data_IF_774591206298
#
_entry.id   IF_774591206298
#
_cell.length_a   1.000
_cell.length_b   1.000
_cell.length_c   1.000
_cell.angle_alpha   90.00
_cell.angle_beta   90.00
_cell.angle_gamma   90.00
#
_symmetry.space_group_name_H-M   'P 1'
#
loop_
_entity.id
_entity.type
_entity.pdbx_description
1 polymer ?
#
# COMPACT_ATOMS: atom_id res chain seq x y z
N UNK A 1 4.60 -24.65 7.78
CA UNK A 1 4.38 -24.22 6.13
C UNK A 1 4.76 -23.57 5.29
N UNK A 2 5.49 -23.62 4.12
CA UNK A 2 5.96 -22.86 3.43
C UNK A 2 4.96 -21.52 2.88
N UNK A 3 5.43 -20.65 2.75
CA UNK A 3 4.31 -19.33 2.31
C UNK A 3 5.17 -18.59 1.43
N UNK A 4 4.85 -18.29 0.10
CA UNK A 4 5.21 -17.39 -0.77
C UNK A 4 4.12 -16.53 -0.91
N UNK A 5 4.88 -15.02 -0.56
CA UNK A 5 3.72 -13.68 -0.41
C UNK A 5 4.13 -12.93 -1.48
N UNK A 6 3.81 -11.81 -2.27
CA UNK A 6 3.82 -10.91 -3.04
C UNK A 6 3.04 -9.75 -2.88
N UNK A 7 3.79 -8.89 -2.75
CA UNK A 7 3.35 -7.29 -2.38
C UNK A 7 3.84 -6.63 -3.66
N UNK A 8 3.12 -5.91 -3.87
CA UNK A 8 3.99 -5.19 -5.43
C UNK A 8 4.17 -3.41 -5.14
N UNK A 9 3.35 -3.05 -3.89
CA UNK A 9 3.56 -1.98 -3.60
C UNK A 9 3.42 -1.64 -2.13
N UNK A 10 3.76 -0.11 -1.90
CA UNK A 10 3.73 0.07 -0.11
C UNK A 10 2.28 -0.51 0.53
N UNK A 11 1.19 -0.34 -0.31
CA UNK A 11 0.19 -0.83 0.35
C UNK A 11 -0.21 -2.30 0.96
N UNK A 12 0.68 -3.25 -0.32
CA UNK A 12 0.81 -4.64 -0.57
C UNK A 12 1.82 -4.89 0.62
N UNK A 13 2.75 -4.05 1.15
CA UNK A 13 3.93 -4.03 1.80
C UNK A 13 3.33 -4.13 3.55
N UNK A 14 2.89 -3.36 3.50
CA UNK A 14 1.76 -2.81 5.26
C UNK A 14 0.86 -4.12 5.19
N UNK A 15 0.09 -4.87 4.07
CA UNK A 15 -0.55 -5.73 4.31
C UNK A 15 -0.33 -7.45 4.67
N UNK A 16 0.69 -6.95 4.19
CA UNK A 16 1.80 -8.40 4.04
C UNK A 16 2.57 -8.39 5.18
N UNK A 17 2.97 -7.54 5.90
CA UNK A 17 3.54 -7.46 7.05
C UNK A 17 3.11 -7.23 8.27
N UNK A 18 1.08 -7.64 8.34
CA UNK A 18 0.29 -7.84 8.96
C UNK A 18 -0.21 -9.33 9.11
N UNK A 19 -0.18 -9.72 7.99
CA UNK A 19 -0.80 -11.23 7.54
C UNK A 19 0.71 -11.68 7.75
N UNK A 20 1.57 -11.39 7.67
CA UNK A 20 3.23 -12.47 7.80
C UNK A 20 2.49 -12.46 9.88
N UNK A 21 2.69 -11.31 10.37
CA UNK A 21 2.75 -11.41 11.82
C UNK A 21 1.21 -12.38 12.14
N UNK A 22 0.09 -12.40 11.88
CA UNK A 22 -0.58 -13.46 12.09
C UNK A 22 -0.26 -14.88 11.33
N UNK A 23 0.33 -15.23 10.67
CA UNK A 23 0.87 -16.50 10.21
C UNK A 23 1.95 -16.90 11.26
N UNK A 24 2.53 -16.25 11.48
CA UNK A 24 3.55 -16.54 13.09
C UNK A 24 2.88 -16.95 14.14
N UNK A 25 1.82 -16.06 14.49
CA UNK A 25 0.74 -16.36 15.73
C UNK A 25 0.18 -17.66 15.28
N UNK A 26 -0.03 -18.38 14.35
CA UNK A 26 -1.21 -19.56 14.07
C UNK A 26 0.14 -20.67 13.61
N UNK A 27 1.18 -20.20 12.86
CA UNK A 27 2.48 -21.36 12.55
C UNK A 27 3.49 -20.94 12.73
N UNK A 28 4.13 -21.30 14.36
CA UNK A 28 5.22 -20.37 14.87
C UNK A 28 6.26 -21.48 13.73
N UNK A 29 6.09 -22.45 13.00
CA UNK A 29 7.18 -22.99 12.20
C UNK A 29 6.90 -22.64 10.89
N UNK A 30 6.41 -21.21 10.65
CA UNK A 30 5.81 -21.09 8.95
C UNK A 30 7.32 -20.61 8.44
N UNK A 31 7.73 -20.80 7.06
CA UNK A 31 8.94 -20.16 6.40
C UNK A 31 8.12 -19.46 5.68
N UNK A 32 8.21 -18.08 5.65
CA UNK A 32 7.87 -17.32 4.33
C UNK A 32 9.51 -16.98 3.88
N UNK A 33 9.03 -16.62 2.23
CA UNK A 33 9.74 -16.37 1.46
C UNK A 33 8.65 -15.08 0.87
N UNK A 34 9.54 -14.14 0.21
CA UNK A 34 8.70 -13.25 -0.18
C UNK A 34 9.02 -11.59 -1.27
N UNK A 35 8.26 -11.11 -1.77
CA UNK A 35 8.28 -9.84 -3.17
C UNK A 35 7.48 -8.64 -1.55
N UNK A 36 8.32 -7.92 -1.26
CA UNK A 36 7.94 -6.77 -0.77
C UNK A 36 8.31 -5.72 -0.21
N UNK A 37 8.80 -4.85 0.73
CA UNK A 37 9.44 -3.84 1.40
C UNK A 37 10.03 -4.10 2.69
N UNK A 38 10.47 -2.83 3.20
CA UNK A 38 10.87 -3.17 4.57
C UNK A 38 10.27 -3.36 5.41
N UNK A 39 8.99 -3.25 5.86
CA UNK A 39 7.74 -3.51 7.00
C UNK A 39 7.85 -5.26 7.35
N UNK A 40 7.60 -5.41 5.90
CA UNK A 40 7.34 -7.06 5.78
C UNK A 40 8.85 -7.92 6.41
N UNK A 41 9.80 -7.01 5.71
CA UNK A 41 10.98 -7.90 6.03
C UNK A 41 11.74 -7.50 7.04
N UNK A 42 11.22 -6.08 8.18
CA UNK A 42 11.17 -6.12 9.79
C UNK A 42 10.66 -7.64 10.39
N UNK A 43 9.23 -7.96 9.77
CA UNK A 43 8.51 -8.77 10.67
C UNK A 43 9.12 -10.00 10.21
N UNK A 44 10.00 -10.28 8.71
CA UNK A 44 10.55 -11.24 8.44
C UNK A 44 12.01 -11.53 9.52
N UNK A 45 12.70 -10.66 10.24
CA UNK A 45 13.99 -10.57 11.07
C UNK A 45 13.51 -10.67 12.40
N UNK A 46 12.48 -10.34 12.93
CA UNK A 46 11.21 -10.30 14.12
C UNK A 46 11.36 -12.34 14.35
N UNK A 47 11.46 -13.20 13.40
CA UNK A 47 10.92 -14.64 13.29
C UNK A 47 12.11 -15.73 12.74
N UNK A 48 12.21 -15.05 11.98
CA UNK A 48 13.39 -15.70 11.06
C UNK A 48 14.99 -15.09 10.63
N UNK A 49 15.80 -16.26 11.09
CA UNK A 49 17.55 -15.54 10.14
C UNK A 49 17.36 -15.83 8.81
N UNK A 50 18.30 -15.71 8.20
CA UNK A 50 18.52 -15.09 6.86
C UNK A 50 17.50 -14.45 5.87
N UNK A 51 17.80 -14.61 4.48
CA UNK A 51 16.74 -13.96 3.61
C UNK A 51 15.65 -14.18 3.16
N UNK A 52 14.44 -13.49 3.59
CA UNK A 52 13.06 -14.05 3.18
C UNK A 52 12.67 -13.16 1.75
N UNK A 53 12.88 -11.93 1.90
CA UNK A 53 13.23 -10.76 1.07
C UNK A 53 13.95 -11.22 -0.73
N UNK A 54 13.32 -11.63 -1.73
CA UNK A 54 13.75 -11.97 -3.10
C UNK A 54 13.48 -10.53 -3.87
N UNK A 55 12.69 -10.03 -3.52
CA UNK A 55 12.53 -8.37 -4.12
C UNK A 55 12.12 -7.10 -3.28
N UNK A 56 12.74 -6.15 -3.38
CA UNK A 56 12.36 -5.07 -2.93
C UNK A 56 11.19 -4.47 -4.37
N UNK A 57 10.10 -3.77 -3.48
CA UNK A 57 9.12 -3.43 -4.83
C UNK A 57 9.11 -1.82 -5.24
N UNK A 58 9.96 -1.34 -4.11
CA UNK A 58 11.06 0.29 -4.50
C UNK A 58 11.99 -0.42 -5.67
N UNK A 59 12.93 -1.33 -6.22
CA UNK A 59 13.18 -1.54 -7.16
C UNK A 59 12.87 -1.37 -8.52
N UNK A 60 11.64 -1.50 -8.62
CA UNK A 60 10.79 -1.32 -10.21
C UNK A 60 10.76 0.23 -10.02
N UNK A 61 10.33 0.91 -9.32
CA UNK A 61 10.04 1.93 -9.83
C UNK A 61 10.71 3.65 -10.28
N UNK A 62 12.00 2.83 -10.70
CA UNK A 62 12.68 3.72 -12.14
C UNK A 62 11.91 4.17 -13.24
N UNK A 63 12.35 5.62 -12.87
CA UNK A 63 11.14 6.62 -13.83
C UNK A 63 11.92 7.01 -15.26
N UNK A 64 11.11 6.59 -16.24
CA UNK A 64 11.44 7.74 -17.82
C UNK A 64 10.91 7.44 -18.82
N UNK A 65 10.66 8.55 -19.55
CA UNK A 65 9.74 8.41 -20.95
C UNK A 65 10.57 7.66 -21.74
N UNK A 66 11.83 7.61 -22.05
CA UNK A 66 12.51 6.39 -23.06
C UNK A 66 12.32 5.06 -22.97
N UNK A 67 11.85 4.37 -21.54
CA UNK A 67 12.15 2.89 -21.30
C UNK A 67 10.62 2.04 -21.48
N UNK A 68 9.49 2.48 -22.78
CA UNK A 68 9.00 1.35 -23.09
C UNK A 68 8.91 0.06 -23.58
N UNK A 69 10.22 -0.14 -24.29
CA UNK A 69 10.72 -1.27 -24.68
C UNK A 69 11.84 -1.84 -23.62
N UNK A 70 12.40 -1.20 -23.12
CA UNK A 70 13.23 -1.29 -21.84
C UNK A 70 12.63 -1.85 -20.59
N UNK A 71 11.11 -1.83 -20.52
CA UNK A 71 10.27 -1.81 -19.10
C UNK A 71 9.64 -3.01 -19.41
N UNK A 72 9.24 -3.86 -21.13
CA UNK A 72 8.47 -5.26 -21.16
C UNK A 72 9.81 -5.84 -21.26
N UNK A 73 10.83 -5.72 -21.62
CA UNK A 73 12.02 -6.38 -21.20
C UNK A 73 12.42 -6.61 -19.26
N UNK A 74 12.38 -5.52 -18.80
CA UNK A 74 12.51 -5.50 -17.04
C UNK A 74 10.99 -6.62 -16.83
N UNK A 75 10.10 -6.59 -17.28
CA UNK A 75 9.10 -6.99 -16.55
C UNK A 75 9.34 -8.42 -17.14
N UNK A 76 9.45 -9.11 -18.12
CA UNK A 76 9.40 -10.31 -18.80
C UNK A 76 10.98 -11.11 -17.68
N UNK A 77 11.67 -10.18 -17.50
CA UNK A 77 12.79 -10.74 -16.15
C UNK A 77 12.51 -11.00 -14.81
N UNK A 78 11.61 -10.06 -14.68
CA UNK A 78 10.95 -9.94 -13.15
C UNK A 78 9.85 -11.34 -12.94
N UNK A 79 9.56 -11.61 -13.91
CA UNK A 79 8.13 -13.21 -13.89
C UNK A 79 9.07 -14.48 -14.12
N UNK A 80 10.44 -13.82 -14.90
CA UNK A 80 11.36 -15.47 -15.02
C UNK A 80 11.97 -15.36 -13.62
N UNK A 81 12.46 -14.96 -12.82
CA UNK A 81 13.02 -14.28 -11.64
C UNK A 81 12.04 -14.86 -10.73
N UNK A 82 10.60 -14.33 -10.22
CA UNK A 82 9.84 -15.01 -9.84
C UNK A 82 9.30 -16.52 -9.89
N UNK A 83 8.95 -16.39 -11.00
CA UNK A 83 8.94 -18.53 -11.38
C UNK A 83 9.90 -18.78 -10.97
N UNK A 84 11.21 -19.00 -11.61
CA UNK A 84 11.98 -19.44 -10.84
C UNK A 84 12.68 -19.61 -9.70
N UNK A 85 12.37 -18.59 -8.67
CA UNK A 85 12.33 -18.77 -7.32
C UNK A 85 11.02 -19.43 -6.46
N UNK A 86 9.59 -19.56 -6.59
CA UNK A 86 8.81 -20.24 -6.48
C UNK A 86 9.08 -21.86 -6.37
N UNK A 87 9.72 -22.38 -8.11
CA UNK A 87 9.66 -23.37 -8.73
C UNK A 87 10.84 -23.89 -7.81
N UNK A 88 11.86 -23.09 -7.02
CA UNK A 88 13.55 -23.74 -6.27
C UNK A 88 13.37 -23.71 -4.87
N UNK A 89 12.18 -22.87 -4.63
CA UNK A 89 11.70 -22.64 -3.32
C UNK A 89 10.79 -24.02 -2.97
N UNK A 90 9.86 -24.19 -3.79
CA UNK A 90 8.47 -24.81 -3.74
C UNK A 90 7.83 -24.68 -2.51
N UNK A 91 7.26 -23.71 -2.72
CA UNK A 91 5.84 -23.50 -1.32
C UNK A 91 4.41 -23.99 -1.43
N UNK A 92 4.48 -24.64 -0.05
CA UNK A 92 3.02 -25.02 0.55
C UNK A 92 1.79 -24.49 -0.69
N UNK A 93 2.00 -23.02 -0.35
CA UNK A 93 1.17 -21.81 -0.81
C UNK A 93 1.55 -20.90 -1.57
N UNK A 94 1.35 -20.00 -2.51
CA UNK A 94 1.43 -18.77 -2.88
C UNK A 94 0.60 -17.66 -2.68
N UNK A 95 0.67 -16.31 -2.27
CA UNK A 95 -0.38 -15.51 -1.18
C UNK A 95 -0.13 -14.22 -2.24
N UNK A 96 -0.97 -13.80 -2.80
CA UNK A 96 -0.61 -12.70 -4.08
C UNK A 96 -1.61 -11.37 -3.06
N UNK A 97 -1.26 -10.72 -3.24
CA UNK A 97 -1.37 -9.08 -2.18
C UNK A 97 -1.89 -7.68 -3.63
N UNK A 98 -2.97 -7.88 -3.36
CA UNK A 98 -3.56 -7.26 -4.65
C UNK A 98 -2.64 -7.13 -5.46
N UNK A 99 -1.89 -5.82 -6.54
CA UNK A 99 -1.46 -5.77 -7.45
C UNK A 99 -1.53 -6.41 -8.70
N UNK A 100 -2.62 -6.41 -9.49
CA UNK A 100 -3.29 -7.26 -10.21
C UNK A 100 -2.47 -7.06 -12.01
N UNK A 101 -1.66 -6.24 -12.17
CA UNK A 101 -0.82 -6.58 -13.10
C UNK A 101 -0.11 -7.59 -12.98
N UNK A 102 0.69 -7.74 -12.03
CA UNK A 102 1.57 -8.96 -12.29
C UNK A 102 0.81 -9.92 -11.73
N UNK A 103 0.18 -10.22 -10.57
CA UNK A 103 -0.04 -11.13 -9.69
C UNK A 103 -0.95 -12.05 -10.70
N UNK A 104 -1.92 -11.77 -11.38
CA UNK A 104 -2.89 -12.36 -12.27
C UNK A 104 -1.77 -13.53 -13.24
N UNK A 105 -0.77 -12.84 -13.50
CA UNK A 105 -0.01 -13.31 -14.39
C UNK A 105 0.86 -14.77 -13.42
N UNK A 106 1.32 -14.19 -12.32
CA UNK A 106 1.72 -15.31 -11.43
C UNK A 106 0.53 -16.22 -10.92
N UNK A 107 -0.50 -15.85 -10.77
CA UNK A 107 -1.93 -17.05 -9.93
C UNK A 107 -1.97 -17.89 -11.47
N UNK A 108 -1.60 -17.57 -12.38
CA UNK A 108 -2.21 -18.49 -13.60
C UNK A 108 -1.06 -19.72 -13.92
N UNK A 109 0.60 -19.11 -13.76
CA UNK A 109 1.37 -20.24 -14.07
C UNK A 109 1.57 -20.43 -12.44
N UNK A 110 1.34 -20.32 -11.36
CA UNK A 110 1.34 -21.10 -10.10
C UNK A 110 0.40 -22.17 -9.63
N UNK A 111 -0.93 -21.94 -10.54
CA UNK A 111 -2.10 -22.72 -10.67
C UNK A 111 -1.42 -23.87 -11.72
N UNK A 112 -1.48 -23.40 -12.55
CA UNK A 112 -0.50 -24.88 -14.05
C UNK A 112 0.27 -25.65 -13.53
N UNK A 113 1.06 -24.91 -12.56
CA UNK A 113 2.07 -25.68 -11.91
C UNK A 113 1.77 -26.50 -10.74
N UNK A 114 1.12 -26.43 -10.43
CA UNK A 114 -0.12 -27.07 -9.34
C UNK A 114 0.08 -26.31 -7.74
N UNK A 115 1.12 -25.55 -7.99
CA UNK A 115 0.57 -24.93 -6.61
C UNK A 115 -0.82 -24.57 -5.81
N UNK A 116 -0.74 -24.23 -4.64
CA UNK A 116 -2.09 -23.48 -4.14
C UNK A 116 -1.87 -22.50 -4.38
N UNK A 117 -2.99 -21.02 -4.59
CA UNK A 117 -3.25 -20.11 -4.71
C UNK A 117 -3.87 -19.22 -4.08
N UNK A 118 -3.67 -18.80 -3.18
CA UNK A 118 -4.87 -17.43 -2.32
C UNK A 118 -4.48 -16.11 -2.67
N UNK A 119 -5.60 -15.70 -3.16
CA UNK A 119 -5.46 -14.19 -3.55
C UNK A 119 -6.04 -13.43 -2.06
N UNK A 120 -5.26 -12.71 -1.62
CA UNK A 120 -4.93 -11.87 -0.25
C UNK A 120 -5.39 -10.58 -0.63
N UNK A 121 -6.48 -9.89 -0.24
CA UNK A 121 -6.83 -8.46 -0.71
C UNK A 121 -7.57 -8.65 -2.50
N UNK A 122 -8.64 -9.24 -2.42
CA UNK A 122 -9.48 -8.89 -3.85
C UNK A 122 -8.45 -8.07 -4.80
N UNK A 123 -8.73 -7.69 -6.48
CA UNK A 123 -8.67 -6.59 -6.75
C UNK A 123 -10.10 -6.43 -7.08
N UNK A 124 -9.94 -5.11 -7.80
CA UNK A 124 -11.19 -4.15 -7.74
C UNK A 124 -11.62 -4.47 -9.06
N UNK A 125 -11.91 -5.80 -9.26
CA UNK A 125 -12.43 -6.23 -11.00
C UNK A 125 -14.00 -5.61 -11.19
N UNK A 126 -14.71 -5.23 -9.81
CA UNK A 126 -15.97 -4.78 -9.78
C UNK A 126 -15.86 -2.89 -10.33
N UNK A 127 -14.71 -2.19 -10.07
CA UNK A 127 -14.45 -1.29 -10.56
C UNK A 127 -13.56 -0.99 -12.10
N UNK A 128 -13.30 -1.94 -12.50
CA UNK A 128 -12.75 -2.16 -13.76
C UNK A 128 -12.16 -3.42 -14.06
N UNK A 129 -12.32 -3.65 -15.87
CA UNK A 129 -11.88 -5.12 -16.30
C UNK A 129 -12.26 -6.13 -15.58
N UNK A 130 -13.44 -6.27 -15.73
CA UNK A 130 -14.73 -7.34 -15.00
C UNK A 130 -14.35 -8.49 -15.48
N UNK A 131 -13.65 -8.80 -16.88
CA UNK A 131 -13.27 -9.82 -17.17
C UNK A 131 -12.42 -10.84 -16.63
N UNK A 132 -11.48 -10.20 -15.58
CA UNK A 132 -10.37 -11.02 -14.89
C UNK A 132 -11.37 -11.77 -13.73
N UNK A 133 -12.40 -11.45 -13.67
CA UNK A 133 -13.21 -12.25 -12.88
C UNK A 133 -13.09 -14.51 -13.54
N UNK A 134 -13.03 -14.29 -14.97
CA UNK A 134 -12.44 -15.43 -15.37
C UNK A 134 -10.98 -16.37 -14.88
N UNK A 135 -10.44 -15.31 -14.31
CA UNK A 135 -9.05 -15.74 -13.81
C UNK A 135 -9.07 -16.05 -12.38
N UNK A 136 -9.94 -15.28 -11.80
CA UNK A 136 -10.11 -15.45 -10.27
C UNK A 136 -10.60 -16.67 -10.29
N UNK A 137 -11.70 -17.22 -11.14
CA UNK A 137 -12.12 -18.34 -10.92
C UNK A 137 -11.72 -19.55 -11.63
N UNK A 138 -10.28 -19.31 -12.28
CA UNK A 138 -9.47 -20.18 -13.27
C UNK A 138 -8.37 -20.85 -12.23
N UNK A 139 -7.85 -20.16 -11.47
CA UNK A 139 -6.53 -19.78 -11.11
C UNK A 139 -6.24 -19.58 -9.87
N UNK A 140 -7.51 -19.37 -8.91
CA UNK A 140 -7.06 -19.05 -7.34
C UNK A 140 -8.28 -19.90 -6.48
N UNK A 141 -7.30 -20.45 -5.50
CA UNK A 141 -8.02 -21.52 -4.61
C UNK A 141 -9.11 -20.50 -3.71
N UNK A 142 -8.27 -19.76 -3.31
CA UNK A 142 -8.79 -18.79 -1.88
C UNK A 142 -8.98 -17.12 -2.85
N UNK A 143 -9.87 -16.83 -2.66
CA UNK A 143 -9.87 -14.86 -2.59
C UNK A 143 -10.51 -14.68 -1.31
N UNK A 144 -9.85 -13.76 -0.85
CA UNK A 144 -10.35 -12.99 0.70
C UNK A 144 -10.50 -11.34 -0.14
N UNK A 145 -11.72 -11.20 0.34
CA UNK A 145 -12.59 -10.30 0.20
C UNK A 145 -11.97 -8.67 1.42
N UNK A 146 -12.16 -7.41 0.61
CA UNK A 146 -12.28 -6.50 2.25
C UNK A 146 -13.36 -6.07 2.60
N UNK A 147 -14.05 -5.70 1.80
CA UNK A 147 -15.33 -4.86 1.46
C UNK A 147 -16.70 -5.59 1.67
N UNK A 148 -17.77 -5.02 2.79
CA UNK A 148 -18.85 -5.30 2.86
C UNK A 148 -19.62 -5.26 1.10
N UNK A 149 -19.76 -4.59 0.35
CA UNK A 149 -20.23 -4.67 -1.03
C UNK A 149 -19.68 -5.62 -1.76
N UNK A 150 -18.48 -6.40 -1.67
CA UNK A 150 -17.85 -6.86 -2.27
C UNK A 150 -18.47 -8.76 -2.67
N UNK A 151 -19.25 -8.59 -1.11
CA UNK A 151 -19.93 -9.89 -0.91
C UNK A 151 -21.17 -10.01 -1.85
N UNK A 152 -21.67 -9.32 -2.22
CA UNK A 152 -22.88 -9.78 -2.79
C UNK A 152 -22.69 -9.54 -4.71
N UNK A 153 -21.50 -8.83 -4.67
CA UNK A 153 -20.86 -9.08 -5.95
C UNK A 153 -20.39 -10.31 -6.50
N UNK A 154 -19.53 -10.80 -5.50
CA UNK A 154 -18.49 -12.11 -6.20
C UNK A 154 -19.66 -13.40 -5.89
N UNK A 155 -20.57 -13.22 -4.78
CA UNK A 155 -22.07 -14.08 -4.58
C UNK A 155 -22.76 -14.00 -6.20
N UNK A 156 -23.05 -13.08 -6.80
CA UNK A 156 -23.43 -12.76 -8.38
C UNK A 156 -23.21 -13.71 -9.08
N UNK A 157 -21.40 -13.48 -8.93
CA UNK A 157 -20.51 -13.78 -10.04
C UNK A 157 -20.52 -15.17 -9.84
N UNK A 158 -21.13 -15.84 -8.86
CA UNK A 158 -19.99 -17.53 -8.61
C UNK A 158 -18.99 -17.88 -8.23
N UNK A 159 -18.11 -16.96 -7.30
CA UNK A 159 -16.81 -16.97 -6.54
C UNK A 159 -16.81 -17.62 -5.30
N UNK A 160 -16.35 -18.97 -5.20
CA UNK A 160 -16.40 -18.47 -3.65
C UNK A 160 -15.12 -17.83 -2.87
N UNK A 161 -15.43 -16.96 -1.89
CA UNK A 161 -14.44 -15.63 -1.19
C UNK A 161 -14.79 -15.91 0.41
N UNK A 162 -13.74 -15.36 1.02
CA UNK A 162 -13.90 -15.71 2.84
C UNK A 162 -13.61 -13.90 2.51
N UNK A 163 -14.51 -13.43 3.85
CA UNK A 163 -14.67 -12.18 4.10
C UNK A 163 -14.88 -12.27 5.60
N UNK A 164 -13.36 -11.50 6.25
CA UNK A 164 -13.40 -11.35 7.55
C UNK A 164 -12.92 -9.95 8.20
N UNK A 165 -13.44 -9.02 7.54
CA UNK A 165 -13.09 -7.34 7.53
C UNK A 165 -12.30 -7.16 6.30
N UNK A 166 -11.94 -5.84 7.03
CA UNK A 166 -11.02 -5.20 6.23
C UNK A 166 -9.56 -5.22 7.27
N UNK A 167 -8.76 -5.64 6.93
CA UNK A 167 -6.77 -5.58 7.18
C UNK A 167 -6.45 -3.86 7.70
N UNK A 168 -7.13 -3.11 7.11
CA UNK A 168 -6.99 -1.60 7.60
C UNK A 168 -7.46 -1.62 8.61
N UNK A 169 -8.29 -2.09 9.33
CA UNK A 169 -9.16 -1.49 10.61
C UNK A 169 -7.78 -1.88 11.77
N UNK A 170 -7.30 -3.28 11.36
CA UNK A 170 -6.26 -3.77 12.39
C UNK A 170 -5.27 -2.90 12.49
N UNK A 171 -4.76 -2.36 11.19
CA UNK A 171 -3.49 -1.91 10.92
C UNK A 171 -3.53 0.00 11.17
N UNK A 172 -4.55 0.43 11.47
CA UNK A 172 -4.93 1.58 12.17
C UNK A 172 -5.47 1.26 13.83
N UNK A 173 -5.99 0.62 14.36
CA UNK A 173 -5.64 -0.04 15.43
C UNK A 173 -4.82 -0.47 16.60
N UNK A 174 -3.45 -1.19 15.74
CA UNK A 174 -2.29 -1.37 16.41
C UNK A 174 -1.42 -0.20 15.80
N UNK A 175 -1.58 1.15 15.39
CA UNK A 175 -0.97 2.19 14.73
C UNK A 175 -0.76 2.73 16.17
N UNK A 176 0.51 3.12 16.64
CA UNK A 176 0.96 3.87 17.28
C UNK A 176 0.37 5.10 17.33
N UNK A 177 0.18 5.84 16.61
CA UNK A 177 -0.71 7.19 15.89
C UNK A 177 -1.52 7.28 16.99
N UNK A 178 -2.69 6.17 17.31
CA UNK A 178 -3.67 6.61 18.18
C UNK A 178 -3.49 6.37 19.20
N UNK A 179 -2.41 6.50 19.91
CA UNK A 179 -1.66 6.71 21.46
C UNK A 179 -1.15 7.60 21.94
N UNK A 180 -0.79 8.78 20.86
CA UNK A 180 -0.18 9.89 20.26
C UNK A 180 -1.54 10.77 20.76
N UNK A 181 -0.90 12.05 21.68
CA UNK A 181 -1.75 13.30 22.10
C UNK A 181 -1.62 13.83 21.53
N UNK A 182 -2.46 15.24 20.85
CA UNK A 182 -2.73 16.26 19.83
C UNK A 182 -1.19 17.19 20.13
N UNK A 183 -1.00 17.14 21.81
CA UNK A 183 -0.16 18.27 21.94
C UNK A 183 1.22 17.36 21.80
N UNK A 184 1.70 16.13 21.76
CA UNK A 184 2.93 15.13 21.65
C UNK A 184 2.83 15.48 20.00
N UNK A 185 1.75 15.38 18.85
CA UNK A 185 2.05 15.27 17.86
C UNK A 185 2.12 16.71 17.47
N UNK A 186 1.77 18.03 17.76
CA UNK A 186 2.19 19.47 17.13
C UNK A 186 3.96 19.34 17.70
N UNK A 187 4.45 19.08 18.56
CA UNK A 187 5.50 19.25 19.13
C UNK A 187 6.41 18.56 18.44
N UNK A 188 6.12 17.26 18.51
CA UNK A 188 7.03 16.72 17.48
C UNK A 188 7.21 17.15 15.74
N UNK A 189 6.07 17.71 15.77
CA UNK A 189 6.34 18.28 13.94
C UNK A 189 6.40 19.84 14.45
N UNK A 190 6.93 20.33 15.70
CA UNK A 190 6.81 21.86 15.48
C UNK A 190 5.91 22.72 15.12
N UNK A 191 4.89 22.32 15.18
CA UNK A 191 3.42 22.87 14.58
C UNK A 191 2.92 24.35 15.71
N UNK A 192 2.90 25.18 15.82
CA UNK A 192 1.56 25.79 16.86
C UNK A 192 0.37 25.41 16.98
N UNK A 193 -0.12 25.69 18.02
CA UNK A 193 -1.34 25.38 18.75
C UNK A 193 -2.52 25.10 18.04
N UNK A 194 -2.95 25.14 16.64
CA UNK A 194 -3.54 25.77 15.54
C UNK A 194 -4.62 24.82 15.25
N UNK A 195 -5.61 24.62 14.44
CA UNK A 195 -6.52 23.55 13.94
C UNK A 195 -5.71 23.10 12.18
N UNK A 196 -5.71 21.76 12.34
CA UNK A 196 -5.35 21.08 10.85
C UNK A 196 -5.92 20.78 10.39
N UNK A 197 -5.48 21.00 8.69
CA UNK A 197 -6.46 20.15 7.72
C UNK A 197 -4.77 19.04 6.87
N UNK A 198 -5.88 18.37 6.65
CA UNK A 198 -4.70 17.38 6.00
C UNK A 198 -4.80 17.35 4.54
N UNK A 199 -3.54 16.97 4.29
CA UNK A 199 -3.49 17.29 2.54
C UNK A 199 -2.73 15.57 2.27
N UNK A 200 -3.93 15.18 1.64
CA UNK A 200 -3.24 13.43 1.51
C UNK A 200 -3.19 13.65 -0.41
N UNK A 201 -1.65 13.63 -1.24
CA UNK A 201 -1.74 13.76 -2.70
C UNK A 201 -1.62 12.57 -3.28
N UNK A 202 -1.31 11.47 -2.32
CA UNK A 202 -1.13 10.36 -2.74
C UNK A 202 0.26 9.60 -2.70
N UNK A 203 0.98 8.73 -2.96
CA UNK A 203 2.32 8.04 -2.69
C UNK A 203 2.83 7.71 -4.16
N UNK A 204 2.25 8.17 -5.42
CA UNK A 204 3.01 8.26 -6.25
C UNK A 204 3.37 9.34 -7.08
N UNK A 205 4.57 9.81 -8.10
CA UNK A 205 5.14 10.88 -8.60
C UNK A 205 3.60 11.38 -9.70
N UNK A 206 3.65 10.68 -10.41
CA UNK A 206 2.05 11.97 -10.91
C UNK A 206 0.89 12.12 -10.10
N UNK A 207 0.67 11.37 -8.90
CA UNK A 207 -0.20 11.80 -7.93
C UNK A 207 0.32 13.19 -7.52
N UNK A 208 1.54 13.15 -6.81
CA UNK A 208 1.99 14.04 -6.13
C UNK A 208 1.90 15.62 -7.17
N UNK A 209 2.65 14.90 -8.09
CA UNK A 209 2.82 16.43 -9.00
C UNK A 209 1.65 16.98 -9.89
N UNK A 210 0.47 15.97 -9.72
CA UNK A 210 -0.95 16.35 -10.22
C UNK A 210 -1.51 16.82 -9.15
N UNK A 211 -1.45 17.01 -8.08
CA UNK A 211 -2.68 16.82 -6.74
C UNK A 211 -1.92 18.29 -6.05
N UNK A 212 -0.38 18.17 -6.30
CA UNK A 212 -0.10 19.63 -5.14
C UNK A 212 -0.42 20.50 -5.63
N UNK A 213 0.24 20.93 -6.89
CA UNK A 213 -0.82 22.37 -7.21
C UNK A 213 -1.84 22.82 -6.77
N UNK A 214 -2.62 22.03 -6.83
CA UNK A 214 -4.27 22.21 -6.28
C UNK A 214 -4.52 22.37 -4.71
N UNK A 215 -3.61 21.73 -4.14
CA UNK A 215 -3.64 21.87 -2.58
C UNK A 215 -2.99 23.05 -2.34
N UNK A 216 -1.80 23.09 -2.92
CA UNK A 216 -1.17 24.70 -2.79
C UNK A 216 -2.24 26.14 -2.75
N UNK A 217 -2.64 25.71 -3.94
CA UNK A 217 -3.77 27.23 -4.27
C UNK A 217 -5.32 26.80 -3.34
N UNK A 218 -5.49 25.37 -3.05
CA UNK A 218 -6.58 25.66 -2.26
C UNK A 218 -5.91 26.07 -0.29
N UNK A 219 -4.66 25.75 -0.07
CA UNK A 219 -4.26 26.30 1.36
C UNK A 219 -4.24 27.61 0.89
N UNK A 220 -3.62 28.46 -0.14
CA UNK A 220 -3.44 29.64 -0.73
C UNK A 220 -4.44 30.42 -0.17
N UNK A 221 -5.68 29.84 -0.44
CA UNK A 221 -7.11 30.75 -0.89
C UNK A 221 -7.81 30.64 0.99
N UNK A 222 -7.54 29.29 1.42
CA UNK A 222 -8.07 29.24 3.12
C UNK A 222 -7.31 30.54 3.96
N UNK A 223 -5.79 30.19 3.95
CA UNK A 223 -4.97 30.73 4.40
C UNK A 223 -4.96 32.62 4.01
N UNK A 224 -5.57 33.03 3.20
CA UNK A 224 -6.36 34.23 2.84
C UNK A 224 -7.58 34.78 3.70
N UNK A 225 -8.57 33.88 3.90
CA UNK A 225 -9.12 34.46 4.49
C UNK A 225 -9.72 34.24 6.38
N UNK A 226 -9.86 35.38 7.34
CA UNK A 226 -9.74 35.14 8.16
C UNK A 226 -9.66 34.70 9.14
N UNK A 227 -10.96 33.87 9.08
CA UNK A 227 -11.33 32.77 9.63
C UNK A 227 -10.61 31.41 9.62
N UNK A 228 -9.54 31.46 8.88
CA UNK A 228 -8.78 30.45 8.37
C UNK A 228 -7.22 30.69 8.43
N UNK A 229 -6.87 31.81 8.98
CA UNK A 229 -5.57 32.40 9.03
C UNK A 229 -4.63 31.36 9.79
N UNK A 230 -4.70 31.02 10.91
CA UNK A 230 -4.39 30.22 12.05
C UNK A 230 -4.40 29.12 11.44
N UNK A 231 -4.54 28.36 10.79
CA UNK A 231 -4.86 26.82 10.22
C UNK A 231 -3.61 26.75 9.49
N UNK A 232 -3.64 25.41 10.06
CA UNK A 232 -1.96 24.95 9.67
C UNK A 232 -2.33 24.19 8.23
N UNK A 233 -2.06 23.83 7.25
CA UNK A 233 -2.42 23.22 6.79
C UNK A 233 -0.89 21.61 6.39
N UNK A 234 -0.85 20.47 6.51
CA UNK A 234 -0.03 19.48 6.54
C UNK A 234 -0.49 18.15 5.87
N UNK A 235 0.78 18.34 4.97
CA UNK A 235 0.79 17.92 3.70
C UNK A 235 1.39 16.25 4.04
N UNK A 236 1.09 14.76 4.01
CA UNK A 236 1.08 13.60 4.78
C UNK A 236 1.92 12.77 3.71
N UNK A 237 3.32 13.23 3.77
CA UNK A 237 3.61 12.74 2.60
C UNK A 237 4.27 11.08 2.71
N UNK A 238 3.98 10.16 1.87
CA UNK A 238 4.44 8.59 2.08
C UNK A 238 6.22 8.54 2.64
N UNK A 239 5.97 7.39 3.78
CA UNK A 239 7.45 7.26 3.61
C UNK A 239 8.58 6.98 2.60
N UNK A 240 7.99 6.23 1.57
CA UNK A 240 9.17 5.88 0.19
C UNK A 240 9.05 7.15 -0.49
N UNK A 241 8.59 8.27 0.07
CA UNK A 241 8.73 9.72 -0.35
C UNK A 241 10.00 10.62 0.38
N UNK A 242 10.55 11.60 -0.45
CA UNK A 242 11.45 12.84 -0.06
C UNK A 242 10.92 13.85 0.01
N UNK A 243 11.70 15.11 0.86
CA UNK A 243 11.53 16.63 0.72
C UNK A 243 11.78 16.92 -0.47
N UNK A 244 12.55 16.39 -1.50
CA UNK A 244 12.65 16.66 -3.29
C UNK A 244 11.38 16.54 -3.65
N UNK A 245 10.65 16.14 -3.52
CA UNK A 245 9.31 15.43 -4.43
C UNK A 245 8.48 16.78 -4.50
N UNK A 246 8.29 17.82 -2.87
CA UNK A 246 7.32 18.08 -2.17
C UNK A 246 8.01 19.88 -2.38
N UNK A 247 8.96 20.31 -2.06
CA UNK A 247 9.80 21.39 -1.77
C UNK A 247 9.55 22.65 -2.68
N UNK A 248 9.57 22.08 -3.95
CA UNK A 248 9.05 22.97 -4.90
C UNK A 248 7.48 23.80 -5.09
N UNK A 249 6.95 22.85 -3.87
CA UNK A 249 5.76 23.37 -4.34
C UNK A 249 5.24 24.27 -2.84
N UNK A 250 5.77 23.78 -1.68
CA UNK A 250 5.73 24.23 -0.50
C UNK A 250 6.07 25.65 -0.60
N UNK A 251 7.27 25.94 -1.16
CA UNK A 251 8.31 27.16 -1.24
C UNK A 251 7.58 28.43 -1.12
N UNK A 252 7.88 29.21 0.12
CA UNK A 252 7.20 30.20 0.18
C UNK A 252 5.66 30.03 1.18
N UNK A 253 5.22 29.23 1.55
CA UNK A 253 4.12 28.56 2.43
C UNK A 253 4.14 27.95 4.16
N UNK A 254 6.30 28.19 3.89
CA UNK A 254 6.20 27.46 5.55
C UNK A 254 5.78 27.78 6.46
N UNK A 255 4.94 29.00 6.83
CA UNK A 255 4.17 29.58 7.74
C UNK A 255 3.38 28.97 8.33
N UNK A 256 2.48 28.18 6.90
CA UNK A 256 1.04 27.47 7.12
C UNK A 256 1.26 25.89 6.68
N UNK A 257 1.85 25.43 5.65
CA UNK A 257 2.26 24.44 4.91
C UNK A 257 3.14 23.98 5.27
N UNK A 258 2.79 22.50 5.92
CA UNK A 258 4.23 22.10 6.72
C UNK A 258 4.49 20.33 5.65
N UNK A 259 5.00 19.46 5.23
CA UNK A 259 5.24 18.08 4.64
C UNK A 259 5.89 17.13 5.80
N UNK A 260 5.07 16.49 6.34
CA UNK A 260 5.01 15.14 7.20
C UNK A 260 5.50 13.77 6.90
N UNK A 261 6.30 13.24 6.96
CA UNK A 261 7.06 11.78 6.36
C UNK A 261 6.36 10.55 6.93
N UNK A 262 5.69 9.59 6.64
CA UNK A 262 5.46 8.43 7.61
C UNK A 262 4.35 8.80 8.43
N UNK A 263 3.51 9.82 8.54
CA UNK A 263 2.89 10.23 9.84
C UNK A 263 0.99 9.89 9.22
N UNK A 264 0.69 9.59 8.65
CA UNK A 264 -0.72 9.87 7.83
C UNK A 264 -2.08 9.54 8.73
N UNK A 265 -1.62 8.48 9.66
CA UNK A 265 -2.80 8.50 10.65
C UNK A 265 -2.60 9.21 11.57
N UNK A 266 -1.40 10.22 12.21
CA UNK A 266 -1.81 11.08 13.23
C UNK A 266 -1.97 12.54 12.44
N UNK A 267 -1.34 12.79 11.34
CA UNK A 267 -2.21 13.36 10.45
C UNK A 267 -3.88 13.86 10.28
N UNK A 268 -3.93 12.27 10.13
CA UNK A 268 -5.55 12.49 9.96
C UNK A 268 -6.48 12.63 11.39
N UNK A 269 -5.84 11.79 12.06
CA UNK A 269 -5.98 11.83 13.85
C UNK A 269 -6.31 12.96 14.34
N UNK A 270 -5.51 13.89 13.72
CA UNK A 270 -5.58 15.23 14.94
C UNK A 270 -5.65 16.41 13.37
N UNK A 271 -6.49 16.34 12.50
CA UNK A 271 -7.23 17.06 11.56
C UNK A 271 -8.08 17.09 11.92
N UNK A 272 -8.86 18.39 12.00
CA UNK A 272 -9.97 19.05 11.92
C UNK A 272 -11.01 18.60 10.36
N UNK A 273 -10.02 18.44 9.52
CA UNK A 273 -10.96 18.31 8.11
C UNK A 273 -9.85 17.22 7.09
N UNK A 274 -9.69 16.93 6.01
CA UNK A 274 -8.48 16.29 5.40
C UNK A 274 -9.53 16.40 3.68
N UNK A 275 -8.53 16.94 2.80
CA UNK A 275 -8.59 17.13 1.55
C UNK A 275 -7.72 15.79 1.04
N UNK A 276 -8.00 14.92 -0.15
CA UNK A 276 -7.96 13.76 -0.14
C UNK A 276 -7.98 13.71 -1.76
N UNK A 277 -6.74 12.88 -2.69
CA UNK A 277 -6.50 12.27 -3.92
C UNK A 277 -7.33 11.20 -3.70
N UNK A 278 -8.36 11.19 -4.06
CA UNK A 278 -9.34 9.84 -4.83
C UNK A 278 -8.56 8.75 -5.01
N UNK A 279 -8.74 7.40 -4.30
CA UNK A 279 -8.40 6.42 -5.15
C UNK A 279 -7.48 5.44 -3.72
N UNK A 280 -6.39 5.82 -3.03
CA UNK A 280 -6.01 4.74 -1.97
C UNK A 280 -6.35 5.90 -0.78
N UNK A 281 -6.11 6.76 -0.56
CA UNK A 281 -6.69 7.46 0.78
C UNK A 281 -8.03 7.35 1.43
#
# INVERSE_FOLDING_TARGET
MKYYIIAGEASGDLHGSNLMRGLYQEDPAADIRFWGGDMMNEVYKEHQDGVGLVQDYKDGAIIGFIQVALKARSYFEKFKRCFADISSWNPDVVILIDYPGFNFRVAEWAHNKGFKVYYYIAPKVWASREGRIKKLKAFVDKLFIVFPFEIPYFTKKGIDFIYKGNPLIDAIDNSVALKESREEFLRRNSLPDSLVIALMAGSRTGEISSMMPVFMEFADKMHALPEYADYQFIVAAAPSRSMSDYSKYVAGREAYVKVVFGQSYAVLLHAVAAVVNSGTA
#
